data_IF_322129896393
#
_entry.id   IF_322129896393
#
_cell.length_a   1.000
_cell.length_b   1.000
_cell.length_c   1.000
_cell.angle_alpha   90.00
_cell.angle_beta   90.00
_cell.angle_gamma   90.00
#
_symmetry.space_group_name_H-M   'P 1'
#
loop_
_entity.id
_entity.type
_entity.pdbx_description
1 polymer ?
#
# COMPACT_ATOMS: atom_id res chain seq x y z
N UNK A 1 -9.75 -15.32 -34.59
CA UNK A 1 -9.66 -14.81 -33.45
C UNK A 1 -9.92 -13.60 -33.02
N UNK A 2 -11.29 -13.08 -32.15
CA UNK A 2 -12.29 -12.00 -32.06
C UNK A 2 -11.37 -10.93 -31.32
N UNK A 3 -10.17 -11.13 -30.57
CA UNK A 3 -9.18 -10.56 -30.25
C UNK A 3 -8.34 -9.35 -30.85
N UNK A 4 -7.66 -9.95 -31.65
CA UNK A 4 -7.00 -9.86 -32.90
C UNK A 4 -7.23 -10.31 -34.08
N UNK A 5 -8.02 -9.31 -34.86
CA UNK A 5 -8.62 -9.91 -36.50
C UNK A 5 -7.54 -9.69 -37.46
N UNK A 6 -6.28 -9.17 -37.24
CA UNK A 6 -5.01 -9.17 -38.23
C UNK A 6 -4.25 -9.67 -37.68
N UNK A 7 -3.84 -10.81 -36.93
CA UNK A 7 -2.96 -11.47 -36.63
C UNK A 7 -2.94 -12.82 -36.54
N UNK A 8 -1.99 -13.55 -37.53
CA UNK A 8 -1.71 -14.95 -38.13
C UNK A 8 -1.44 -15.52 -36.87
N UNK A 9 -2.07 -16.84 -36.54
CA UNK A 9 -1.79 -17.40 -35.45
C UNK A 9 -1.32 -18.63 -35.91
N UNK A 10 0.39 -18.91 -35.96
CA UNK A 10 1.30 -20.55 -36.32
C UNK A 10 1.26 -21.19 -35.17
N UNK A 11 0.54 -22.48 -34.93
CA UNK A 11 0.38 -23.68 -34.32
C UNK A 11 1.82 -24.63 -34.24
N UNK A 12 2.81 -24.66 -35.66
CA UNK A 12 3.53 -24.98 -36.03
C UNK A 12 4.43 -24.57 -36.38
N UNK A 13 5.97 -24.18 -35.17
CA UNK A 13 7.37 -23.45 -35.91
C UNK A 13 8.43 -24.18 -35.61
N UNK A 14 9.38 -24.05 -36.39
CA UNK A 14 10.65 -24.81 -36.40
C UNK A 14 11.97 -23.84 -36.10
N UNK A 15 13.13 -24.17 -35.72
CA UNK A 15 14.28 -23.90 -35.67
C UNK A 15 14.37 -22.51 -34.74
N UNK A 16 14.66 -21.66 -34.96
CA UNK A 16 14.87 -20.43 -34.00
C UNK A 16 13.46 -19.99 -33.82
N UNK A 17 12.62 -19.95 -34.39
CA UNK A 17 11.07 -19.50 -33.58
C UNK A 17 10.64 -20.32 -32.95
N UNK A 18 10.95 -21.93 -33.17
CA UNK A 18 10.20 -22.57 -31.92
C UNK A 18 11.06 -22.28 -30.49
N UNK A 19 12.63 -22.49 -30.63
CA UNK A 19 13.36 -21.48 -29.46
C UNK A 19 12.63 -20.17 -28.67
N UNK A 20 12.10 -19.53 -29.59
CA UNK A 20 11.23 -18.10 -29.01
C UNK A 20 10.17 -18.32 -28.63
N UNK A 21 9.55 -19.17 -29.27
CA UNK A 21 8.16 -19.49 -28.23
C UNK A 21 8.03 -20.17 -27.31
N UNK A 22 9.44 -21.41 -26.81
CA UNK A 22 9.81 -21.97 -25.53
C UNK A 22 9.65 -21.00 -24.69
N UNK A 23 10.11 -20.11 -24.87
CA UNK A 23 11.06 -18.85 -24.28
C UNK A 23 9.88 -17.75 -23.94
N UNK A 24 9.21 -17.60 -25.05
CA UNK A 24 7.95 -16.74 -24.28
C UNK A 24 6.62 -17.72 -23.62
N UNK A 25 6.49 -19.01 -23.77
CA UNK A 25 5.73 -19.65 -22.87
C UNK A 25 6.42 -19.71 -21.54
N UNK A 26 7.43 -20.29 -21.84
CA UNK A 26 8.25 -20.03 -20.03
C UNK A 26 8.17 -18.78 -19.23
N UNK A 27 8.60 -17.51 -19.92
CA UNK A 27 8.43 -16.24 -19.40
C UNK A 27 6.58 -16.14 -19.07
N UNK A 28 5.93 -16.49 -19.82
CA UNK A 28 4.26 -16.10 -19.08
C UNK A 28 4.32 -17.64 -18.24
N UNK A 29 4.49 -18.68 -18.13
CA UNK A 29 3.86 -19.40 -17.17
C UNK A 29 5.12 -18.84 -15.69
N UNK A 30 6.00 -18.36 -15.58
CA UNK A 30 6.74 -17.74 -14.54
C UNK A 30 6.09 -16.61 -14.23
N UNK A 31 5.26 -15.63 -14.82
CA UNK A 31 4.60 -14.39 -14.86
C UNK A 31 3.69 -15.18 -14.15
N UNK A 32 2.83 -15.97 -14.57
CA UNK A 32 1.60 -16.39 -13.78
C UNK A 32 2.03 -17.10 -12.65
N UNK A 33 2.59 -17.88 -12.26
CA UNK A 33 2.86 -18.57 -10.95
C UNK A 33 3.24 -17.42 -9.75
N UNK A 34 4.29 -16.38 -10.51
CA UNK A 34 4.40 -15.07 -9.48
C UNK A 34 3.19 -14.02 -8.97
N UNK A 35 2.68 -14.15 -9.69
CA UNK A 35 0.58 -13.15 -9.85
C UNK A 35 -0.01 -14.12 -9.11
N UNK A 36 0.12 -15.60 -9.14
CA UNK A 36 -0.67 -16.37 -8.48
C UNK A 36 -0.37 -16.21 -6.86
N UNK A 37 1.12 -16.48 -6.55
CA UNK A 37 1.92 -16.19 -5.79
C UNK A 37 1.13 -15.06 -4.71
N UNK A 38 1.11 -14.02 -5.37
CA UNK A 38 1.44 -12.53 -4.96
C UNK A 38 -0.15 -12.38 -4.61
N UNK A 39 -1.54 -13.19 -5.06
CA UNK A 39 -2.74 -12.90 -4.98
C UNK A 39 -3.01 -13.94 -3.73
N UNK A 40 -2.36 -14.96 -3.53
CA UNK A 40 -2.23 -16.03 -2.12
C UNK A 40 -1.54 -15.10 -1.10
N UNK A 41 -0.75 -14.36 -0.89
CA UNK A 41 -0.44 -13.70 -0.13
C UNK A 41 -1.43 -12.34 0.18
N UNK A 42 -1.64 -11.92 -0.79
CA UNK A 42 -2.51 -10.83 -0.45
C UNK A 42 -4.04 -11.33 0.67
N UNK A 43 -4.39 -12.31 -0.02
CA UNK A 43 -5.93 -13.37 0.43
C UNK A 43 -5.39 -13.47 1.88
N UNK A 44 -4.24 -14.14 1.94
CA UNK A 44 -4.26 -14.12 3.23
C UNK A 44 -4.07 -13.44 4.43
N UNK A 45 -3.67 -12.00 3.73
CA UNK A 45 -3.22 -11.00 4.77
C UNK A 45 -4.51 -10.01 4.85
N UNK A 46 -5.87 -10.23 3.69
CA UNK A 46 -7.34 -9.78 3.76
C UNK A 46 -8.10 -10.59 4.80
N UNK A 47 -7.80 -11.70 5.26
CA UNK A 47 -8.64 -13.17 5.36
C UNK A 47 -8.18 -12.03 7.62
N UNK A 48 -6.77 -11.88 7.27
CA UNK A 48 -6.02 -11.55 8.90
C UNK A 48 -6.76 -10.03 8.98
N UNK A 49 -7.38 -9.45 8.37
CA UNK A 49 -7.55 -7.89 8.08
C UNK A 49 -9.24 -8.03 8.98
N UNK A 50 -9.77 -8.61 7.93
CA UNK A 50 -11.22 -9.42 8.35
C UNK A 50 -11.34 -9.67 9.65
N UNK A 51 -10.81 -10.87 10.10
CA UNK A 51 -10.46 -11.32 11.40
C UNK A 51 -10.26 -10.56 12.49
N UNK A 52 -9.35 -9.58 12.63
CA UNK A 52 -8.83 -8.78 13.22
C UNK A 52 -9.33 -7.22 13.49
N UNK A 53 -10.05 -6.37 12.49
CA UNK A 53 -10.20 -5.22 11.84
C UNK A 53 -11.83 -5.33 11.85
N UNK A 54 -12.48 -6.33 11.61
CA UNK A 54 -13.99 -6.31 10.93
C UNK A 54 -14.36 -5.77 9.80
N UNK A 55 -13.76 -5.67 8.94
CA UNK A 55 -13.95 -4.87 7.77
C UNK A 55 -13.48 -6.16 6.68
N UNK A 56 -14.45 -6.22 5.73
CA UNK A 56 -14.96 -6.94 5.03
C UNK A 56 -13.93 -6.46 3.58
N UNK A 57 -13.37 -7.74 2.97
CA UNK A 57 -12.33 -7.62 1.88
C UNK A 57 -12.57 -6.22 0.79
N UNK A 58 -13.84 -6.52 0.31
CA UNK A 58 -14.44 -5.59 -0.80
C UNK A 58 -14.37 -4.40 -0.54
N UNK A 59 -14.25 -3.75 0.96
CA UNK A 59 -14.94 -2.56 1.51
C UNK A 59 -13.58 -2.04 1.85
N UNK A 60 -12.40 -2.63 1.62
CA UNK A 60 -11.15 -2.24 2.18
C UNK A 60 -10.22 -1.55 1.31
N UNK A 61 -10.31 0.29 2.07
CA UNK A 61 -9.35 0.87 1.87
C UNK A 61 -8.03 1.17 2.79
N UNK A 62 -7.05 1.10 2.54
CA UNK A 62 -5.57 1.42 3.45
C UNK A 62 -5.03 2.67 2.66
N UNK A 63 -4.47 3.45 3.99
CA UNK A 63 -3.79 4.78 3.17
C UNK A 63 -2.62 4.65 4.21
N UNK A 64 -1.27 4.13 4.02
CA UNK A 64 -0.34 4.33 4.60
C UNK A 64 0.52 5.52 4.25
N UNK A 65 0.75 6.03 5.69
CA UNK A 65 1.76 7.63 5.48
C UNK A 65 3.09 6.68 6.19
N UNK A 66 4.30 7.66 5.70
CA UNK A 66 5.55 7.72 5.70
C UNK A 66 5.92 9.26 5.78
N UNK A 67 7.48 9.46 6.86
CA UNK A 67 7.49 11.07 6.61
C UNK A 67 9.04 10.83 6.38
N UNK A 68 9.66 11.33 5.42
CA UNK A 68 11.04 11.44 5.32
C UNK A 68 11.79 12.97 5.27
N UNK A 69 13.26 12.78 5.23
CA UNK A 69 13.51 14.13 5.43
C UNK A 69 14.21 14.56 6.94
N UNK A 70 15.68 14.63 7.03
CA UNK A 70 16.36 15.20 8.45
C UNK A 70 15.93 16.07 9.29
N UNK A 71 16.68 16.72 10.31
CA UNK A 71 16.23 17.51 11.40
C UNK A 71 16.89 18.91 10.46
N UNK A 72 16.01 20.15 10.27
CA UNK A 72 16.32 20.63 9.32
C UNK A 72 15.88 21.10 7.76
N UNK A 73 15.62 20.01 7.59
CA UNK A 73 15.08 20.02 5.91
C UNK A 73 13.97 20.01 5.22
N UNK A 74 13.53 20.44 4.63
CA UNK A 74 12.34 19.91 4.01
C UNK A 74 11.38 19.04 3.96
N UNK A 75 10.40 18.35 4.91
CA UNK A 75 9.92 17.21 4.97
C UNK A 75 9.20 17.13 4.08
N UNK A 76 8.63 15.25 3.42
CA UNK A 76 8.01 15.05 2.54
C UNK A 76 7.00 14.03 3.40
N UNK A 77 5.70 14.17 2.63
CA UNK A 77 5.16 13.47 3.49
C UNK A 77 4.81 12.17 2.42
N UNK A 78 4.86 11.09 1.76
CA UNK A 78 4.33 9.74 1.33
C UNK A 78 3.23 9.26 1.54
N UNK A 79 2.32 9.05 0.74
CA UNK A 79 0.85 8.30 0.87
C UNK A 79 1.02 7.23 -0.01
N UNK A 80 0.43 5.66 0.22
CA UNK A 80 0.31 4.91 -0.60
C UNK A 80 -0.76 4.30 -0.51
N UNK A 81 -1.69 4.02 -1.26
CA UNK A 81 -3.10 3.59 -1.24
C UNK A 81 -3.04 1.93 -1.53
N UNK A 82 -4.10 1.08 -0.72
CA UNK A 82 -4.28 -0.08 -0.92
C UNK A 82 -5.84 -0.31 -0.60
N UNK A 83 -5.96 -1.38 -1.75
CA UNK A 83 -7.83 -1.92 -1.89
C UNK A 83 -7.64 -3.06 -1.36
N UNK A 84 -8.67 -4.15 -1.62
CA UNK A 84 -8.81 -5.48 -2.16
C UNK A 84 -7.55 -5.92 -3.47
N UNK A 85 -7.68 -5.39 -4.42
CA UNK A 85 -6.68 -5.59 -5.65
C UNK A 85 -5.39 -5.35 -4.98
N UNK A 86 -4.56 -5.03 -4.01
CA UNK A 86 -3.60 -4.41 -3.90
C UNK A 86 -3.22 -3.00 -3.81
N UNK A 87 -1.78 -2.60 -4.35
CA UNK A 87 -1.58 -1.14 -4.43
C UNK A 87 -1.96 -0.45 -5.54
N UNK A 88 -2.93 0.30 -5.31
CA UNK A 88 -3.44 1.75 -6.65
C UNK A 88 -2.77 2.70 -6.43
N UNK A 89 -1.48 2.89 -7.05
CA UNK A 89 -0.80 4.06 -7.69
C UNK A 89 -1.32 4.95 -8.12
N UNK A 90 -2.61 5.19 -9.08
CA UNK A 90 -3.24 6.40 -9.50
C UNK A 90 -3.97 7.23 -8.13
N UNK A 91 -3.72 6.65 -6.88
CA UNK A 91 -4.16 7.42 -5.18
C UNK A 91 -2.93 7.92 -4.38
N UNK A 92 -1.73 7.25 -5.02
CA UNK A 92 -0.85 8.01 -4.11
C UNK A 92 -0.30 9.36 -4.41
N UNK A 93 0.32 9.78 -3.37
CA UNK A 93 0.48 11.62 -3.16
C UNK A 93 1.89 11.13 -2.31
N UNK A 94 2.03 12.77 -2.81
CA UNK A 94 3.31 13.28 -2.23
C UNK A 94 3.30 15.04 -1.46
N UNK A 95 3.34 14.79 -0.63
CA UNK A 95 3.34 16.27 -0.07
C UNK A 95 4.47 17.07 0.93
N UNK A 96 4.89 17.94 0.04
CA UNK A 96 6.10 18.86 0.38
C UNK A 96 5.59 19.37 1.77
N UNK A 97 6.15 19.22 3.10
CA UNK A 97 5.80 20.02 4.45
C UNK A 97 6.32 21.51 4.74
N UNK A 98 5.63 22.06 4.30
CA UNK A 98 6.25 23.85 4.89
C UNK A 98 6.74 24.01 6.15
N UNK A 99 7.64 24.61 6.30
CA UNK A 99 8.66 24.74 7.48
C UNK A 99 7.53 24.54 8.48
N UNK A 100 6.34 25.39 8.99
CA UNK A 100 6.03 25.70 9.84
C UNK A 100 5.28 24.69 10.83
N UNK A 101 5.34 23.40 9.54
CA UNK A 101 4.50 21.94 10.02
C UNK A 101 5.67 21.45 9.99
N UNK A 102 6.70 21.41 9.53
CA UNK A 102 7.79 20.50 9.47
C UNK A 102 9.23 20.49 11.13
N UNK A 103 8.51 20.94 11.95
CA UNK A 103 8.99 21.09 13.30
C UNK A 103 8.92 19.60 13.75
N UNK A 104 8.22 18.85 13.48
CA UNK A 104 8.37 17.03 13.85
C UNK A 104 7.68 16.11 12.55
N UNK A 105 8.06 15.40 12.77
CA UNK A 105 7.55 14.04 11.87
C UNK A 105 5.76 13.93 12.14
N UNK A 106 5.42 13.99 13.59
CA UNK A 106 3.97 14.06 13.23
C UNK A 106 3.42 15.18 13.52
N UNK A 107 3.96 16.30 13.24
CA UNK A 107 3.41 17.14 12.72
C UNK A 107 3.16 17.38 11.02
N UNK A 108 4.41 17.01 10.48
CA UNK A 108 4.64 16.57 8.95
C UNK A 108 3.63 15.61 8.47
N UNK A 109 2.88 14.28 9.63
CA UNK A 109 1.77 13.65 9.01
C UNK A 109 0.59 14.34 8.97
N UNK A 110 0.09 14.88 10.94
CA UNK A 110 -0.58 15.75 10.36
C UNK A 110 -1.48 16.15 9.70
N UNK A 111 -0.05 16.90 9.00
CA UNK A 111 -0.29 17.84 8.06
C UNK A 111 -0.88 16.82 6.71
N UNK A 112 0.32 16.04 5.87
CA UNK A 112 0.11 14.57 5.06
C UNK A 112 -1.67 14.16 5.42
N UNK A 113 -1.53 13.37 6.28
CA UNK A 113 -2.81 13.40 6.42
C UNK A 113 -4.14 14.16 6.15
N UNK A 114 -4.39 15.41 6.71
CA UNK A 114 -5.17 16.40 6.79
C UNK A 114 -5.13 17.10 4.93
N UNK A 115 -4.51 16.67 4.59
CA UNK A 115 -3.97 17.14 2.92
C UNK A 115 -4.55 15.84 2.17
N UNK A 116 -4.19 14.48 2.46
CA UNK A 116 -4.76 13.88 1.35
C UNK A 116 -6.47 13.13 1.86
N UNK A 117 -6.91 13.53 3.12
CA UNK A 117 -7.86 13.52 3.15
C UNK A 117 -9.20 14.72 2.48
N UNK A 118 -8.69 15.40 1.73
CA UNK A 118 -8.95 16.79 0.99
C UNK A 118 -9.64 16.45 -0.48
N UNK A 119 -8.53 14.83 -0.90
CA UNK A 119 -9.03 14.37 -2.03
C UNK A 119 -10.11 13.39 -2.43
N UNK A 120 -10.85 13.24 -1.26
CA UNK A 120 -12.09 12.71 -0.97
C UNK A 120 -11.75 11.01 -1.65
N UNK A 121 -11.05 10.58 -1.67
CA UNK A 121 -11.02 9.34 -2.12
C UNK A 121 -11.56 8.20 -1.13
N UNK A 122 -12.01 6.89 -1.63
CA UNK A 122 -12.63 6.03 -0.79
C UNK A 122 -11.54 5.47 0.79
N UNK A 123 -11.85 5.79 2.07
CA UNK A 123 -10.70 5.76 3.01
C UNK A 123 -11.24 4.95 4.02
N UNK A 124 -11.10 4.14 5.07
CA UNK A 124 -11.34 3.42 6.11
C UNK A 124 -10.58 3.05 7.05
N UNK A 125 -9.35 3.14 6.48
CA UNK A 125 -7.99 2.79 7.49
C UNK A 125 -6.97 3.63 7.09
N UNK A 126 -6.04 4.54 8.23
CA UNK A 126 -5.22 5.28 8.28
C UNK A 126 -3.85 4.26 8.68
N UNK A 127 -3.10 4.18 8.59
CA UNK A 127 -1.40 3.14 8.32
C UNK A 127 -0.44 4.56 8.39
N UNK A 128 0.02 4.64 10.20
CA UNK A 128 1.28 5.30 10.33
C UNK A 128 2.54 4.44 10.89
N UNK A 129 3.66 4.89 10.28
CA UNK A 129 4.68 4.19 11.08
C UNK A 129 4.69 4.94 12.89
N UNK A 130 5.04 4.24 13.25
CA UNK A 130 5.26 4.02 14.96
C UNK A 130 4.44 3.83 16.03
N UNK A 131 4.90 3.80 17.06
CA UNK A 131 3.74 3.35 18.61
C UNK A 131 2.43 3.88 18.54
N UNK A 132 1.91 3.36 19.57
CA UNK A 132 0.76 3.88 20.17
C UNK A 132 1.19 5.49 20.79
N UNK A 133 2.07 5.82 20.69
CA UNK A 133 2.35 7.36 21.18
C UNK A 133 1.92 7.73 20.14
N UNK A 134 2.22 7.72 18.67
CA UNK A 134 2.27 8.35 17.89
C UNK A 134 0.54 8.32 17.25
N UNK A 135 0.17 7.01 16.95
CA UNK A 135 -1.15 7.07 17.02
C UNK A 135 -2.49 7.59 18.08
N UNK A 136 -2.01 8.19 19.21
CA UNK A 136 -2.90 9.13 20.37
C UNK A 136 -2.91 10.38 19.88
N UNK A 137 -1.17 10.56 18.98
CA UNK A 137 -0.88 11.92 19.24
C UNK A 137 -2.00 12.38 17.89
N UNK A 138 -2.00 11.70 16.73
CA UNK A 138 -2.70 11.80 15.49
C UNK A 138 -4.07 11.99 15.56
N UNK A 139 -4.36 11.05 16.63
CA UNK A 139 -5.88 11.09 16.42
C UNK A 139 -6.31 11.76 17.39
N UNK A 140 -5.51 12.68 18.28
CA UNK A 140 -6.03 13.90 19.37
C UNK A 140 -6.09 14.73 18.02
N UNK A 141 -6.23 14.89 16.99
CA UNK A 141 -5.47 16.02 16.29
C UNK A 141 -6.70 16.00 14.62
N UNK A 142 -6.76 14.97 14.26
CA UNK A 142 -7.59 14.12 13.31
C UNK A 142 -8.84 13.80 13.55
N UNK A 143 -10.12 14.86 13.43
CA UNK A 143 -11.36 14.18 13.48
C UNK A 143 -12.37 12.96 12.55
N UNK A 144 -11.99 12.18 12.18
CA UNK A 144 -12.40 11.04 11.23
C UNK A 144 -13.23 10.08 11.74
N UNK A 145 -14.25 10.14 12.19
CA UNK A 145 -15.04 9.15 12.95
C UNK A 145 -15.03 7.90 12.53
N UNK A 146 -15.48 7.98 11.00
CA UNK A 146 -15.66 6.79 10.08
C UNK A 146 -14.15 5.89 9.73
N UNK A 147 -12.98 6.64 10.18
CA UNK A 147 -11.64 5.88 9.71
C UNK A 147 -11.19 5.36 11.06
N UNK A 148 -10.49 4.32 11.03
CA UNK A 148 -10.21 2.97 11.89
C UNK A 148 -8.57 3.74 11.91
N UNK A 149 -7.63 4.28 12.47
CA UNK A 149 -6.39 4.68 12.80
C UNK A 149 -5.66 3.30 13.17
N UNK A 150 -4.63 3.15 12.59
CA UNK A 150 -3.39 2.39 12.82
C UNK A 150 -2.48 2.71 12.60
N UNK A 151 -1.38 1.97 13.73
CA UNK A 151 -0.22 1.98 13.44
C UNK A 151 1.00 0.71 13.97
N UNK A 152 2.04 0.76 13.11
CA UNK A 152 3.33 -0.30 13.54
C UNK A 152 3.88 0.71 14.13
N UNK A 153 4.26 -0.25 15.33
CA UNK A 153 5.58 -0.10 16.24
C UNK A 153 6.37 -0.78 16.13
N UNK A 154 7.92 -0.83 15.89
CA UNK A 154 8.96 -1.62 15.91
C UNK A 154 8.43 -2.37 17.60
N UNK A 155 9.00 -3.65 17.99
CA UNK A 155 8.45 -4.61 18.93
C UNK A 155 9.94 -4.28 20.08
N UNK A 156 9.97 -4.35 21.36
CA UNK A 156 10.86 -4.37 22.54
C UNK A 156 12.12 -5.12 22.11
N UNK A 157 11.70 -6.10 21.53
CA UNK A 157 13.40 -7.06 20.55
C UNK A 157 13.22 -6.90 19.00
N UNK A 158 13.63 -6.16 18.94
CA UNK A 158 14.23 -5.40 17.25
C UNK A 158 14.71 -6.74 16.86
N UNK A 159 14.07 -8.02 16.97
CA UNK A 159 14.27 -9.22 15.55
C UNK A 159 13.68 -8.43 14.83
N UNK A 160 14.20 -8.57 13.61
CA UNK A 160 13.76 -8.68 12.10
C UNK A 160 12.07 -9.30 12.05
N UNK A 161 11.05 -8.76 11.56
CA UNK A 161 9.57 -8.93 11.27
C UNK A 161 8.47 -8.92 12.30
N UNK A 162 8.84 -8.66 13.67
CA UNK A 162 8.38 -8.51 14.76
C UNK A 162 7.79 -6.66 15.19
N UNK A 163 6.73 -6.52 14.41
CA UNK A 163 6.18 -5.31 14.39
C UNK A 163 4.71 -5.41 15.56
N UNK A 164 4.80 -4.67 16.40
CA UNK A 164 3.28 -4.47 16.62
C UNK A 164 2.53 -3.35 16.11
N UNK A 165 1.04 -4.16 15.37
CA UNK A 165 0.11 -3.52 15.22
C UNK A 165 -1.24 -3.03 16.14
N UNK A 166 -1.20 -1.46 16.51
CA UNK A 166 -2.16 -0.63 17.45
C UNK A 166 -2.96 -0.70 16.34
N UNK A 167 -4.42 -0.85 16.97
CA UNK A 167 -5.76 -0.34 16.60
C UNK A 167 -6.62 0.32 17.40
N UNK A 168 -7.40 1.31 16.68
CA UNK A 168 -8.00 1.88 17.35
C UNK A 168 -9.53 1.04 17.47
#
# INVERSE_FOLDING_TARGET
NPFFPNINFLNKVAGKKKKWLEMAERNAKNFLSLKLQKNQKYARSLDFIEKHIKIIPSDLRIVGFDVSGGSGDIKTVSCTYFDQNGPDKSKYRFFRVPIKHSNSDLNALIFGIKKYLKNNFPLNIILIDGGQTHLNFIKARIKAPKIIFSSLGKGEKRKYGIENLFVD
#
